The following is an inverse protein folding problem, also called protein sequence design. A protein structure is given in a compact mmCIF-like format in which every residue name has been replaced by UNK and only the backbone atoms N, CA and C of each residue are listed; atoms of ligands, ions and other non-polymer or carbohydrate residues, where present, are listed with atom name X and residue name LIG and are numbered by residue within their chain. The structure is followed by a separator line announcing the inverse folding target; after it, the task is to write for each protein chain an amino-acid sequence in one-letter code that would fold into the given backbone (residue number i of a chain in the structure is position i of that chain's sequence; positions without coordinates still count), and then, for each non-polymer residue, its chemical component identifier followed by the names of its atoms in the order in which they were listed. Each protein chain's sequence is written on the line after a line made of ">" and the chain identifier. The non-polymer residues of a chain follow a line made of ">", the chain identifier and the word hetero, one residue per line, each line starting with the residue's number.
data_IF_202719659809
#
_entry.id   IF_202719659809
#
_cell.length_a   1.000
_cell.length_b   1.000
_cell.length_c   1.000
_cell.angle_alpha   90.00
_cell.angle_beta   90.00
_cell.angle_gamma   90.00
#
_symmetry.space_group_name_H-M   'P 1'
#
loop_
_entity.id
_entity.type
_entity.pdbx_description
1 polymer ?
#
# COMPACT_ATOMS: atom_id res chain seq x y z
N UNK A 1 -18.10 1.91 -4.12
CA UNK A 1 -19.10 0.77 -4.47
C UNK A 1 -18.74 0.04 -3.10
N UNK A 2 -19.82 -1.08 -3.22
CA UNK A 2 -20.48 -2.01 -2.35
C UNK A 2 -21.79 -2.52 -3.38
N UNK A 3 -21.63 -3.98 -2.39
CA UNK A 3 -22.55 -5.19 -2.31
C UNK A 3 -24.00 -4.50 -2.74
N UNK A 4 -24.85 -4.86 -3.56
CA UNK A 4 -26.30 -4.62 -3.98
C UNK A 4 -26.79 -5.21 -2.55
N UNK A 5 -27.88 -4.67 -2.34
CA UNK A 5 -28.56 -5.42 -1.35
C UNK A 5 -29.60 -6.58 -1.39
N UNK A 6 -29.98 -7.52 -0.89
CA UNK A 6 -30.93 -8.34 -1.54
C UNK A 6 -32.16 -8.08 -1.83
N UNK A 7 -32.60 -6.74 -0.88
CA UNK A 7 -33.91 -6.37 -1.53
C UNK A 7 -34.48 -5.57 -2.77
N UNK A 8 -32.94 -4.92 -2.99
CA UNK A 8 -32.36 -4.29 -4.32
C UNK A 8 -33.02 -5.24 -5.28
N UNK A 9 -31.81 -5.95 -5.01
CA UNK A 9 -31.15 -7.32 -6.10
C UNK A 9 -32.96 -8.02 -6.54
N UNK A 10 -33.76 -8.27 -5.25
CA UNK A 10 -34.82 -9.00 -5.70
C UNK A 10 -36.22 -8.26 -6.84
N UNK A 11 -36.10 -6.66 -6.33
CA UNK A 11 -37.30 -6.02 -6.77
C UNK A 11 -36.65 -5.40 -8.70
N UNK A 12 -35.65 -5.94 -8.98
CA UNK A 12 -34.90 -5.93 -10.25
C UNK A 12 -34.75 -7.27 -10.40
N UNK A 13 -34.43 -8.27 -10.18
CA UNK A 13 -35.16 -9.89 -10.65
C UNK A 13 -33.29 -9.93 -10.91
N UNK A 14 -32.94 -9.62 -10.06
CA UNK A 14 -30.94 -9.70 -10.27
C UNK A 14 -30.74 -10.83 -9.59
N UNK A 15 -30.68 -12.03 -10.15
CA UNK A 15 -30.02 -13.70 -9.56
C UNK A 15 -28.08 -13.15 -9.26
N UNK A 16 -28.02 -14.09 -8.10
CA UNK A 16 -26.66 -14.22 -7.68
C UNK A 16 -26.16 -12.37 -7.01
N UNK A 17 -24.34 -12.76 -6.90
CA UNK A 17 -24.03 -11.62 -6.57
C UNK A 17 -24.14 -10.27 -7.23
N UNK A 18 -24.50 -8.81 -6.77
CA UNK A 18 -24.34 -7.83 -7.65
C UNK A 18 -23.61 -7.34 -6.64
N UNK A 19 -22.33 -6.08 -7.60
CA UNK A 19 -21.98 -4.97 -6.55
C UNK A 19 -22.85 -3.75 -7.48
N UNK A 20 -22.37 -2.73 -7.18
CA UNK A 20 -23.06 -1.41 -7.65
C UNK A 20 -21.71 -0.31 -7.22
N UNK A 21 -21.17 0.01 -8.13
CA UNK A 21 -20.36 1.61 -8.00
C UNK A 21 -20.76 3.08 -8.58
N UNK A 22 -21.19 4.19 -7.73
CA UNK A 22 -21.36 5.26 -8.78
C UNK A 22 -20.30 6.09 -8.15
N UNK A 23 -19.42 6.96 -9.47
CA UNK A 23 -18.95 7.66 -9.66
C UNK A 23 -19.15 9.25 -9.87
N UNK A 24 -19.16 10.01 -9.16
CA UNK A 24 -19.43 11.40 -9.29
C UNK A 24 -18.38 11.67 -11.07
N UNK A 25 -19.32 11.75 -12.01
CA UNK A 25 -18.08 12.22 -13.27
C UNK A 25 -17.86 13.77 -13.41
N UNK A 26 -18.11 14.77 -12.97
CA UNK A 26 -17.41 15.80 -12.91
C UNK A 26 -16.00 15.69 -12.38
N UNK A 27 -16.27 15.46 -11.19
CA UNK A 27 -14.97 15.36 -10.25
C UNK A 27 -13.72 14.40 -10.65
N UNK A 28 -14.15 13.00 -11.38
CA UNK A 28 -13.44 12.50 -12.30
C UNK A 28 -13.02 13.78 -13.58
N UNK A 29 -13.33 14.14 -14.13
CA UNK A 29 -12.88 15.04 -14.82
C UNK A 29 -11.91 16.10 -14.56
N UNK A 30 -12.76 16.77 -13.15
CA UNK A 30 -11.50 17.66 -12.49
C UNK A 30 -10.07 17.44 -12.13
N UNK A 31 -10.55 15.94 -11.85
CA UNK A 31 -9.02 15.39 -11.51
C UNK A 31 -8.18 14.45 -12.28
N UNK A 32 -8.76 14.88 -13.68
CA UNK A 32 -7.89 14.51 -14.80
C UNK A 32 -6.94 15.69 -14.96
N UNK A 33 -5.97 14.72 -15.17
CA UNK A 33 -4.33 15.02 -15.95
C UNK A 33 -3.96 15.15 -16.85
N UNK A 34 -4.28 15.78 -17.96
CA UNK A 34 -4.23 15.13 -19.64
C UNK A 34 -2.82 14.76 -20.26
N UNK A 35 -2.06 14.99 -19.49
CA UNK A 35 -0.63 14.53 -19.98
C UNK A 35 0.28 14.02 -18.98
N UNK A 36 0.62 12.71 -19.59
CA UNK A 36 1.91 11.93 -18.94
C UNK A 36 2.99 13.06 -18.86
N UNK A 37 3.53 13.12 -17.52
CA UNK A 37 4.55 13.88 -17.14
C UNK A 37 5.61 13.20 -17.87
N UNK A 38 6.09 12.94 -18.36
CA UNK A 38 7.51 12.49 -19.20
C UNK A 38 8.71 12.59 -18.07
N UNK A 39 8.60 11.95 -16.84
CA UNK A 39 9.77 11.77 -16.30
C UNK A 39 10.86 11.23 -16.78
N UNK A 40 11.88 11.45 -16.52
CA UNK A 40 13.15 11.16 -17.53
C UNK A 40 13.56 9.16 -17.11
N UNK A 41 13.57 8.72 -18.10
CA UNK A 41 14.11 7.49 -17.50
C UNK A 41 15.45 7.51 -16.52
N UNK A 42 15.30 6.61 -15.11
CA UNK A 42 16.41 6.87 -14.06
C UNK A 42 17.48 6.11 -14.38
N UNK A 43 18.96 6.53 -15.14
CA UNK A 43 19.99 5.57 -14.94
C UNK A 43 20.65 5.07 -14.03
N UNK A 44 19.63 4.84 -13.18
CA UNK A 44 20.54 4.34 -11.64
C UNK A 44 19.64 3.13 -11.38
N UNK A 45 20.15 2.09 -11.24
CA UNK A 45 19.18 1.06 -10.26
C UNK A 45 18.10 1.34 -9.40
N UNK A 46 17.05 0.35 -9.30
CA UNK A 46 16.15 0.47 -8.05
C UNK A 46 16.57 -0.93 -7.32
N UNK A 47 16.66 -0.57 -5.90
CA UNK A 47 17.21 -1.62 -4.42
C UNK A 47 15.52 -2.06 -4.32
N UNK A 48 15.17 -3.28 -4.24
CA UNK A 48 14.22 -3.55 -3.56
C UNK A 48 14.30 -4.11 -2.63
N UNK A 49 13.65 -3.88 -1.53
CA UNK A 49 13.72 -4.80 0.12
C UNK A 49 11.97 -5.01 0.13
N UNK A 50 12.16 -6.49 1.31
CA UNK A 50 10.78 -6.60 1.53
C UNK A 50 10.47 -6.40 2.84
N UNK A 51 9.19 -6.49 3.53
CA UNK A 51 9.33 -6.13 5.15
C UNK A 51 7.68 -6.95 5.19
N UNK A 52 7.71 -7.75 5.96
CA UNK A 52 6.44 -8.49 6.38
C UNK A 52 6.11 -7.88 8.62
N UNK A 53 4.85 -7.01 8.63
CA UNK A 53 4.44 -7.46 9.88
C UNK A 53 3.68 -7.63 10.32
N UNK A 54 2.97 -8.37 11.45
CA UNK A 54 2.16 -8.51 12.11
C UNK A 54 1.34 -7.56 13.12
N UNK A 55 0.12 -6.95 12.39
CA UNK A 55 -0.22 -6.13 12.78
C UNK A 55 -2.02 -6.03 13.46
N UNK A 56 -2.56 -5.31 13.99
CA UNK A 56 -3.80 -5.51 14.07
C UNK A 56 -4.82 -5.21 13.12
N UNK A 57 -5.95 -6.41 12.92
CA UNK A 57 -6.63 -6.49 11.50
C UNK A 57 -7.20 -5.04 11.12
N UNK A 58 -7.48 -3.72 12.00
CA UNK A 58 -7.99 -2.99 12.36
C UNK A 58 -7.49 -1.85 11.10
N UNK A 59 -5.82 -1.77 10.92
CA UNK A 59 -4.52 -1.69 10.74
C UNK A 59 -4.96 -1.37 8.88
N UNK A 60 -5.36 -0.55 8.52
CA UNK A 60 -5.56 -0.92 7.00
C UNK A 60 -4.18 -0.85 6.11
N UNK A 61 -3.96 -1.36 4.68
CA UNK A 61 -2.83 -1.16 4.03
C UNK A 61 -2.60 0.16 3.81
N UNK A 62 -3.59 1.38 3.74
CA UNK A 62 -3.85 2.78 3.39
C UNK A 62 -2.56 3.14 4.08
N UNK A 63 -3.29 3.02 5.88
CA UNK A 63 -2.54 3.39 6.55
C UNK A 63 -0.38 3.39 6.84
N UNK A 64 -0.39 2.09 6.67
CA UNK A 64 1.00 1.59 6.27
C UNK A 64 1.75 2.21 5.07
N UNK A 65 0.70 2.14 4.14
CA UNK A 65 1.41 2.70 2.46
C UNK A 65 2.28 4.56 3.11
N UNK A 66 0.70 5.52 3.80
CA UNK A 66 1.16 6.23 4.07
C UNK A 66 2.68 6.20 5.35
N UNK A 67 2.72 5.43 6.21
CA UNK A 67 3.65 5.80 7.42
C UNK A 67 4.71 5.57 6.21
N UNK A 68 4.59 4.58 5.79
CA UNK A 68 6.41 4.40 5.42
C UNK A 68 6.50 4.87 3.77
N UNK A 69 5.90 5.59 2.99
CA UNK A 69 6.49 6.82 2.47
C UNK A 69 6.82 8.15 3.36
N UNK A 70 6.02 7.97 4.04
CA UNK A 70 6.81 9.70 5.28
C UNK A 70 7.68 9.44 5.74
N UNK A 71 8.11 8.09 6.01
CA UNK A 71 9.15 7.85 6.70
C UNK A 71 10.39 7.93 5.74
N UNK A 72 10.51 7.07 5.20
CA UNK A 72 11.34 6.71 3.54
C UNK A 72 11.98 8.36 2.52
N UNK A 73 10.81 9.55 2.52
CA UNK A 73 11.22 10.68 2.04
C UNK A 73 10.91 10.22 0.41
N UNK A 74 11.63 10.87 -0.40
CA UNK A 74 11.73 10.96 -2.08
C UNK A 74 12.40 10.09 -2.89
N UNK A 75 12.91 8.97 -1.91
CA UNK A 75 13.53 7.64 -1.97
C UNK A 75 12.72 6.67 -2.46
N UNK A 76 12.04 6.96 -1.86
CA UNK A 76 10.91 5.52 -2.02
C UNK A 76 9.88 5.66 -3.17
N UNK A 77 10.06 4.99 -4.40
CA UNK A 77 9.52 5.47 -5.21
C UNK A 77 7.80 4.36 -5.51
N UNK A 78 7.85 3.19 -5.25
CA UNK A 78 6.76 2.30 -5.19
C UNK A 78 6.58 1.66 -3.61
N UNK A 79 5.70 1.27 -3.15
CA UNK A 79 5.66 0.00 -2.18
C UNK A 79 4.41 -0.43 -3.07
N UNK A 80 4.45 -1.67 -2.20
CA UNK A 80 3.36 -2.28 -2.85
C UNK A 80 2.97 -4.08 -2.06
N UNK A 81 2.22 -3.97 -1.96
CA UNK A 81 1.47 -4.96 -0.95
C UNK A 81 1.37 -6.32 -1.87
N UNK A 82 1.86 -7.54 -1.45
CA UNK A 82 2.03 -8.67 -1.99
C UNK A 82 1.41 -10.09 -1.62
N UNK A 83 1.03 -9.72 0.16
CA UNK A 83 0.81 -10.73 0.89
C UNK A 83 -0.28 -10.49 2.14
N UNK A 84 -1.03 -10.71 2.51
CA UNK A 84 -1.77 -10.73 3.91
C UNK A 84 -2.42 -12.18 3.91
N UNK A 85 -1.60 -12.20 5.03
CA UNK A 85 -2.12 -13.59 5.74
C UNK A 85 -2.60 -13.53 7.03
N UNK A 86 -3.75 -14.48 7.29
CA UNK A 86 -4.58 -14.38 8.73
C UNK A 86 -4.80 -15.87 9.02
N UNK A 87 -4.59 -16.12 10.58
CA UNK A 87 -4.71 -17.55 10.20
C UNK A 87 -3.90 -17.60 12.08
N UNK A 88 -4.23 -18.50 12.80
CA UNK A 88 -4.41 -19.41 14.15
C UNK A 88 -2.61 -18.86 14.62
N UNK A 89 -1.38 -18.92 13.59
CA UNK A 89 -0.18 -18.76 13.99
C UNK A 89 0.00 -17.11 13.93
N UNK A 90 -0.84 -16.44 13.64
CA UNK A 90 -0.43 -14.92 13.45
C UNK A 90 -1.40 -14.46 14.98
N UNK A 91 -2.59 -14.91 15.42
CA UNK A 91 -3.02 -14.55 16.56
C UNK A 91 -4.07 -13.84 16.42
N UNK A 92 -5.53 -14.37 17.33
CA UNK A 92 -6.65 -13.82 17.34
C UNK A 92 -6.73 -12.64 17.04
N UNK A 93 -7.40 -11.55 16.15
CA UNK A 93 -7.68 -10.31 15.53
C UNK A 93 -6.24 -9.68 14.85
N UNK A 94 -5.33 -10.40 14.68
CA UNK A 94 -3.87 -9.86 13.92
C UNK A 94 -3.76 -10.60 12.68
N UNK A 95 -3.39 -9.62 11.43
CA UNK A 95 -3.00 -10.12 10.44
C UNK A 95 -1.27 -9.77 9.98
N UNK A 96 -0.96 -10.89 8.98
CA UNK A 96 0.58 -10.31 8.52
C UNK A 96 0.28 -9.38 7.75
N UNK A 97 0.94 -9.18 7.09
CA UNK A 97 1.18 -7.95 6.08
C UNK A 97 2.83 -8.28 4.94
N UNK A 98 3.02 -8.24 3.92
CA UNK A 98 4.49 -8.34 3.33
C UNK A 98 4.27 -7.90 2.08
N UNK A 99 4.86 -7.03 1.95
CA UNK A 99 5.40 -5.94 1.36
C UNK A 99 6.53 -5.39 0.71
N UNK A 100 6.72 -4.67 -0.66
CA UNK A 100 7.83 -4.50 -0.97
C UNK A 100 7.95 -3.21 -1.34
N UNK A 101 8.99 -2.60 -0.89
CA UNK A 101 9.64 -1.49 -1.18
C UNK A 101 10.68 -1.19 -2.14
N UNK A 102 10.76 -0.13 -3.36
CA UNK A 102 11.10 0.28 -4.35
C UNK A 102 12.04 2.05 -4.59
N UNK A 103 13.12 1.11 -3.97
CA UNK A 103 14.40 2.26 -3.11
C UNK A 103 14.91 2.68 -5.04
N UNK A 104 15.15 4.55 -4.93
CA UNK A 104 15.48 4.89 -6.10
C UNK A 104 15.88 6.80 -5.99
N UNK A 105 17.57 6.88 -6.33
CA UNK A 105 17.29 7.95 -6.73
C UNK A 105 17.86 8.21 -7.90
N UNK A 106 17.29 9.59 -8.23
CA UNK A 106 17.68 10.09 -9.84
C UNK A 106 18.70 10.48 -10.34
N UNK A 107 19.34 11.39 -9.06
CA UNK A 107 20.79 11.77 -9.31
C UNK A 107 22.16 10.32 -9.01
N UNK A 108 22.10 9.84 -8.49
CA UNK A 108 22.97 8.83 -7.98
C UNK A 108 22.67 7.38 -7.51
N UNK A 109 23.49 6.31 -7.50
CA UNK A 109 23.31 4.83 -7.05
C UNK A 109 23.15 4.69 -5.52
N UNK A 110 22.04 4.76 -5.33
CA UNK A 110 22.01 4.52 -3.21
C UNK A 110 22.85 3.59 -2.85
N UNK A 111 23.47 3.23 -1.80
CA UNK A 111 24.27 3.02 -1.20
C UNK A 111 23.49 1.86 0.18
N UNK A 112 24.03 0.93 0.22
CA UNK A 112 23.02 -0.33 1.56
C UNK A 112 23.24 0.29 2.00
N UNK A 113 24.17 1.52 3.14
CA UNK A 113 23.51 2.46 4.23
C UNK A 113 22.46 3.37 3.97
N UNK A 114 22.67 4.13 3.02
CA UNK A 114 21.15 4.88 2.85
C UNK A 114 19.56 4.09 2.73
N UNK A 115 19.72 2.86 1.92
CA UNK A 115 18.60 1.90 1.66
C UNK A 115 18.50 1.37 3.27
N UNK A 116 19.58 1.02 4.28
CA UNK A 116 19.33 0.43 5.30
C UNK A 116 18.55 1.38 6.26
N UNK A 117 19.24 2.87 6.23
CA UNK A 117 18.93 3.29 7.25
C UNK A 117 17.51 4.03 7.12
N UNK A 118 16.96 4.10 5.51
CA UNK A 118 15.55 4.36 5.10
C UNK A 118 14.42 2.88 5.21
N UNK A 119 15.03 1.56 5.37
CA UNK A 119 14.47 0.82 6.13
C UNK A 119 14.09 1.09 7.43
N UNK A 120 15.39 1.27 8.25
CA UNK A 120 15.16 1.56 9.66
C UNK A 120 14.18 2.46 10.02
N UNK A 121 13.96 3.28 9.34
CA UNK A 121 13.07 4.53 9.68
C UNK A 121 11.44 3.96 9.50
N UNK A 122 11.57 3.39 8.47
CA UNK A 122 10.35 2.80 8.19
C UNK A 122 9.76 1.73 9.09
N UNK A 123 10.78 1.16 9.35
CA UNK A 123 10.22 -0.28 10.69
C UNK A 123 10.03 0.28 11.72
N UNK A 124 11.28 1.58 12.72
CA UNK A 124 11.03 2.25 13.55
C UNK A 124 9.21 2.92 13.32
N UNK A 125 8.69 3.85 12.35
CA UNK A 125 7.68 4.41 11.86
C UNK A 125 6.56 3.39 12.25
N UNK A 126 6.36 2.18 11.50
CA UNK A 126 5.34 1.25 11.36
C UNK A 126 5.09 0.42 12.83
N UNK A 127 5.96 0.50 13.32
CA UNK A 127 6.31 -0.05 14.87
C UNK A 127 5.52 0.70 15.94
N UNK A 128 6.25 1.96 15.86
CA UNK A 128 5.77 3.69 17.18
C UNK A 128 4.32 3.76 16.46
N UNK A 129 4.31 3.99 15.52
CA UNK A 129 2.23 4.94 15.52
C UNK A 129 1.21 3.43 14.77
N UNK A 130 1.76 2.48 14.71
CA UNK A 130 1.03 1.58 14.02
C UNK A 130 0.60 0.13 15.07
N UNK A 131 1.88 0.30 16.19
CA UNK A 131 1.90 -1.09 16.99
C UNK A 131 2.68 -2.31 16.15
N UNK A 132 3.35 -2.38 14.99
CA UNK A 132 3.32 -3.49 13.84
C UNK A 132 4.56 -3.68 14.55
N UNK A 133 4.56 -5.35 14.83
CA UNK A 133 5.67 -6.00 14.93
C UNK A 133 6.74 -6.60 13.82
N UNK A 134 7.82 -6.40 13.37
CA UNK A 134 8.43 -6.59 12.44
C UNK A 134 8.76 -8.52 12.35
N UNK A 135 8.31 -9.20 11.30
CA UNK A 135 8.72 -10.68 11.14
C UNK A 135 9.87 -10.88 10.35
N UNK A 136 10.01 -10.33 9.15
CA UNK A 136 10.75 -10.47 8.32
C UNK A 136 10.73 -9.62 7.06
#
# INVERSE_FOLDING_TARGET
>A
IGEATTKAMAEYGVEGKCALAELDFSAVVDAWVPVPTMTELSRFPTAERDLAFVLDHAVTWSQIESTAREASGEMLREIRLFDEFTGKQIGAGKKSLAFRLYFRDDAKTLTSEEIQSRLDAVIKAVTDQLGGQLRG
#
